data_IF_876883212758
#
_entry.id   IF_876883212758
#
_cell.length_a   1.000
_cell.length_b   1.000
_cell.length_c   1.000
_cell.angle_alpha   90.00
_cell.angle_beta   90.00
_cell.angle_gamma   90.00
#
_symmetry.space_group_name_H-M   'P 1'
#
loop_
_entity.id
_entity.type
_entity.pdbx_description
1 polymer ?
#
# COMPACT_ATOMS: atom_id res chain seq x y z
N UNK A 1 -24.39 10.67 -11.59
CA UNK A 1 -25.57 9.00 -11.07
C UNK A 1 -24.91 8.91 -9.99
N UNK A 2 -26.22 7.83 -8.94
CA UNK A 2 -26.47 7.20 -7.77
C UNK A 2 -25.94 5.71 -8.04
N UNK A 3 -25.97 5.32 -6.70
CA UNK A 3 -26.01 3.34 -7.06
C UNK A 3 -26.65 2.72 -7.35
N UNK A 4 -28.57 3.41 -6.99
CA UNK A 4 -29.33 2.90 -7.82
C UNK A 4 -29.77 3.10 -9.11
N UNK A 5 -29.22 3.85 -9.98
CA UNK A 5 -28.96 3.92 -11.41
C UNK A 5 -27.59 3.13 -11.90
N UNK A 6 -26.41 3.02 -11.29
CA UNK A 6 -26.18 2.18 -11.78
C UNK A 6 -26.06 0.76 -11.77
N UNK A 7 -27.13 0.19 -10.43
CA UNK A 7 -27.39 -1.46 -10.55
C UNK A 7 -28.44 -1.31 -11.28
N UNK A 8 -29.32 -0.22 -12.03
CA UNK A 8 -30.06 -0.47 -13.10
C UNK A 8 -29.35 -0.53 -14.38
N UNK A 9 -27.97 0.07 -14.74
CA UNK A 9 -27.58 0.11 -15.77
C UNK A 9 -26.94 -1.18 -15.74
N UNK A 10 -26.20 -1.86 -14.94
CA UNK A 10 -25.74 -3.20 -14.73
C UNK A 10 -26.76 -4.42 -15.21
N UNK A 11 -28.31 -4.03 -14.48
CA UNK A 11 -28.85 -5.15 -14.59
C UNK A 11 -29.44 -4.87 -16.61
N UNK A 12 -29.81 -3.75 -16.88
CA UNK A 12 -29.66 -3.82 -18.72
C UNK A 12 -28.78 -4.22 -19.11
N UNK A 13 -27.34 -4.50 -18.72
CA UNK A 13 -26.50 -4.62 -19.78
C UNK A 13 -26.37 -6.32 -19.80
N UNK A 14 -27.31 -7.13 -18.91
CA UNK A 14 -27.46 -8.87 -18.46
C UNK A 14 -27.09 -8.98 -19.84
N UNK A 15 -26.48 -10.24 -20.00
CA UNK A 15 -26.76 -10.87 -21.60
C UNK A 15 -25.97 -10.25 -22.93
N UNK A 16 -25.15 -9.24 -22.66
CA UNK A 16 -25.16 -8.47 -24.04
C UNK A 16 -23.22 -8.54 -24.21
N UNK A 17 -23.36 -8.25 -25.44
CA UNK A 17 -21.98 -8.42 -25.45
C UNK A 17 -20.80 -7.42 -24.67
N UNK A 18 -19.63 -8.13 -24.37
CA UNK A 18 -18.49 -7.38 -22.72
C UNK A 18 -18.22 -5.89 -23.38
N UNK A 19 -18.41 -5.72 -24.73
CA UNK A 19 -18.15 -4.33 -24.54
C UNK A 19 -18.99 -2.94 -24.36
N UNK A 20 -20.46 -3.20 -23.67
CA UNK A 20 -21.11 -2.89 -23.42
C UNK A 20 -20.99 -2.43 -21.68
N UNK A 21 -19.95 -3.15 -21.03
CA UNK A 21 -19.83 -2.23 -20.22
C UNK A 21 -18.83 -0.98 -20.07
N UNK A 22 -18.80 -0.65 -21.53
CA UNK A 22 -18.24 1.13 -21.71
C UNK A 22 -19.10 2.07 -21.24
N UNK A 23 -20.31 1.84 -21.08
CA UNK A 23 -21.60 1.90 -20.73
C UNK A 23 -21.41 2.44 -19.37
N UNK A 24 -20.72 1.69 -18.84
CA UNK A 24 -20.44 2.21 -17.38
C UNK A 24 -19.47 3.28 -16.97
N UNK A 25 -18.48 3.67 -17.87
CA UNK A 25 -17.88 4.81 -17.90
C UNK A 25 -18.50 5.90 -17.16
N UNK A 26 -17.95 6.77 -15.64
CA UNK A 26 -18.64 7.83 -15.31
C UNK A 26 -18.67 7.76 -13.63
N UNK A 27 -18.96 8.82 -12.95
CA UNK A 27 -19.03 8.67 -11.91
C UNK A 27 -20.01 8.61 -10.93
N UNK A 28 -19.96 7.86 -9.49
CA UNK A 28 -21.47 7.50 -9.31
C UNK A 28 -21.22 7.78 -7.97
N UNK A 29 -22.41 8.10 -7.28
CA UNK A 29 -22.44 8.70 -6.02
C UNK A 29 -23.09 7.49 -4.97
N UNK A 30 -22.09 6.97 -4.12
CA UNK A 30 -22.43 5.98 -2.76
C UNK A 30 -22.99 7.00 -1.75
N UNK A 31 -23.76 6.00 -0.78
CA UNK A 31 -24.30 6.82 0.06
C UNK A 31 -23.14 7.47 1.40
N UNK A 32 -21.65 6.62 0.74
CA UNK A 32 -20.17 7.10 1.32
C UNK A 32 -19.60 7.09 0.96
N UNK A 33 -19.10 7.58 0.03
CA UNK A 33 -17.90 7.77 -1.20
C UNK A 33 -18.43 8.01 -2.71
N UNK A 34 -17.41 8.14 -3.10
CA UNK A 34 -18.03 8.18 -4.51
C UNK A 34 -17.15 7.17 -5.64
N UNK A 35 -17.87 6.85 -6.55
CA UNK A 35 -17.32 5.45 -7.10
C UNK A 35 -16.98 5.75 -8.37
N UNK A 36 -15.66 6.09 -9.23
CA UNK A 36 -15.11 6.23 -10.39
C UNK A 36 -14.81 5.51 -11.60
N UNK A 37 -15.14 5.04 -12.47
CA UNK A 37 -15.06 3.93 -13.71
C UNK A 37 -14.36 4.75 -15.08
N UNK A 38 -13.42 4.68 -14.45
CA UNK A 38 -12.18 5.65 -15.58
C UNK A 38 -12.12 4.81 -16.83
N UNK A 39 -11.27 3.48 -16.60
CA UNK A 39 -11.35 2.36 -17.82
C UNK A 39 -11.78 1.40 -17.70
N UNK A 40 -12.57 1.23 -18.84
CA UNK A 40 -13.09 -0.37 -18.80
C UNK A 40 -12.22 -1.52 -19.48
N UNK A 41 -12.39 -2.60 -18.85
CA UNK A 41 -11.32 -3.25 -20.36
C UNK A 41 -11.88 -3.83 -20.76
N UNK A 42 -11.46 -3.80 -22.33
CA UNK A 42 -11.92 -4.25 -23.72
C UNK A 42 -12.49 -5.45 -24.06
N UNK A 43 -11.81 -6.64 -23.02
CA UNK A 43 -12.62 -8.02 -22.90
C UNK A 43 -12.42 -8.71 -21.93
N UNK A 44 -12.72 -9.70 -21.29
CA UNK A 44 -12.63 -10.75 -19.90
C UNK A 44 -11.19 -11.17 -19.58
N UNK A 45 -9.99 -10.96 -20.64
CA UNK A 45 -9.03 -11.63 -20.49
C UNK A 45 -7.50 -9.88 -20.82
N UNK A 46 -8.40 -8.99 -20.87
CA UNK A 46 -7.54 -7.83 -21.38
C UNK A 46 -6.97 -7.37 -19.60
N UNK A 47 -6.27 -6.40 -19.24
CA UNK A 47 -5.71 -5.62 -18.42
C UNK A 47 -7.21 -5.14 -17.83
N UNK A 48 -7.82 -5.81 -16.04
CA UNK A 48 -8.66 -5.24 -15.49
C UNK A 48 -9.02 -3.92 -15.59
N UNK A 49 -10.39 -3.20 -15.53
CA UNK A 49 -10.82 -2.43 -15.34
C UNK A 49 -10.12 -0.66 -14.43
N UNK A 50 -9.63 0.04 -14.80
CA UNK A 50 -9.37 1.05 -13.66
C UNK A 50 -10.55 1.78 -12.92
N UNK A 51 -10.75 1.79 -11.46
CA UNK A 51 -11.58 2.09 -10.91
C UNK A 51 -10.84 3.21 -9.77
N UNK A 52 -11.37 4.64 -9.49
CA UNK A 52 -11.31 5.16 -8.08
C UNK A 52 -12.35 5.45 -7.10
N UNK A 53 -12.18 5.16 -5.91
CA UNK A 53 -12.84 5.74 -4.84
C UNK A 53 -12.87 7.00 -4.17
N UNK A 54 -13.34 7.64 -3.82
CA UNK A 54 -13.26 8.95 -2.89
C UNK A 54 -14.22 9.06 -1.87
N UNK A 55 -13.16 9.03 -0.82
CA UNK A 55 -13.92 8.66 0.67
C UNK A 55 -13.70 10.06 1.23
N UNK A 56 -15.06 10.85 1.44
CA UNK A 56 -15.03 12.81 2.36
C UNK A 56 -14.31 12.26 3.58
N UNK A 57 -13.24 13.40 4.33
CA UNK A 57 -12.76 13.25 5.50
C UNK A 57 -13.79 13.24 6.42
N UNK A 58 -15.25 13.08 6.90
CA UNK A 58 -16.30 13.05 7.29
C UNK A 58 -16.80 11.49 7.60
N UNK A 59 -16.08 10.91 6.59
CA UNK A 59 -16.70 9.18 6.68
C UNK A 59 -15.45 9.09 6.70
N UNK A 60 -14.05 8.98 6.11
CA UNK A 60 -12.59 8.24 6.00
C UNK A 60 -12.26 8.46 7.94
N UNK A 61 -12.47 9.84 8.12
CA UNK A 61 -12.35 10.23 10.01
C UNK A 61 -11.13 9.70 10.21
N UNK A 62 -9.93 9.58 9.55
CA UNK A 62 -8.83 9.97 9.60
C UNK A 62 -8.02 11.10 10.82
N UNK A 63 -7.23 10.57 11.99
CA UNK A 63 -6.76 11.00 13.29
C UNK A 63 -5.75 12.00 12.38
N UNK A 64 -5.95 13.62 12.68
CA UNK A 64 -5.28 15.18 11.89
C UNK A 64 -3.80 14.56 11.94
N UNK A 65 -2.99 13.72 13.30
CA UNK A 65 -1.91 13.25 13.59
C UNK A 65 -1.21 12.05 12.84
N UNK A 66 -1.97 11.68 11.82
CA UNK A 66 -1.91 10.44 10.84
C UNK A 66 -1.11 11.35 9.55
N UNK A 67 -1.51 12.76 9.12
CA UNK A 67 -0.91 13.47 7.92
C UNK A 67 -0.40 14.83 8.41
N UNK A 68 -0.67 14.86 9.36
CA UNK A 68 0.33 16.23 9.75
C UNK A 68 1.31 16.85 9.20
N UNK A 69 2.77 15.72 8.74
CA UNK A 69 3.20 15.96 8.08
C UNK A 69 3.81 14.83 6.50
N UNK A 70 4.68 15.86 6.35
CA UNK A 70 4.55 14.63 4.63
C UNK A 70 5.17 13.32 5.29
N UNK A 71 6.32 13.20 6.25
CA UNK A 71 6.33 11.73 6.79
C UNK A 71 5.51 11.00 7.07
N UNK A 72 4.56 11.34 7.95
CA UNK A 72 3.82 11.14 8.68
C UNK A 72 2.53 10.74 7.49
N UNK A 73 1.99 11.12 6.78
CA UNK A 73 1.47 11.37 5.48
C UNK A 73 1.67 10.12 4.86
N UNK A 74 3.12 10.08 4.13
CA UNK A 74 3.24 8.80 3.38
C UNK A 74 3.30 7.44 4.21
N UNK A 75 3.75 7.20 5.40
CA UNK A 75 3.06 5.98 6.22
C UNK A 75 1.67 5.59 6.45
N UNK A 76 0.63 7.22 6.68
CA UNK A 76 -0.58 6.75 6.20
C UNK A 76 -1.15 6.13 4.89
N UNK A 77 -0.27 6.67 4.02
CA UNK A 77 -1.01 6.18 2.46
C UNK A 77 0.04 4.79 2.46
N UNK A 78 0.76 4.35 2.85
CA UNK A 78 1.23 2.91 2.69
C UNK A 78 0.28 1.88 3.60
N UNK A 79 0.26 2.14 4.55
CA UNK A 79 -0.62 1.65 5.44
C UNK A 79 -2.09 1.63 5.09
N UNK A 80 -2.64 2.46 4.45
CA UNK A 80 -3.94 2.26 3.51
C UNK A 80 -3.83 1.36 2.59
N UNK A 81 -2.87 1.61 1.56
CA UNK A 81 -2.54 0.75 0.92
C UNK A 81 -2.40 -0.42 1.20
N UNK A 82 -1.80 -1.18 2.01
CA UNK A 82 -1.87 -2.42 2.82
C UNK A 82 -2.60 -3.28 3.02
N UNK A 83 -3.92 -2.37 3.92
CA UNK A 83 -5.04 -2.73 4.40
C UNK A 83 -6.14 -2.63 3.42
N UNK A 84 -6.06 -1.82 2.05
CA UNK A 84 -7.11 -2.41 0.57
C UNK A 84 -6.27 -3.56 0.22
N UNK A 85 -5.11 -3.35 -0.12
CA UNK A 85 -4.72 -4.67 -0.76
C UNK A 85 -4.96 -6.05 -0.17
N UNK A 86 -5.01 -6.49 1.55
CA UNK A 86 -5.77 -7.07 1.90
C UNK A 86 -6.58 -7.69 1.83
N UNK A 87 -7.58 -6.28 1.74
CA UNK A 87 -9.34 -6.18 1.43
C UNK A 87 -9.55 -6.83 0.52
N UNK A 88 -8.94 -6.12 -0.66
CA UNK A 88 -9.24 -6.67 -2.17
C UNK A 88 -9.02 -8.13 -2.06
N UNK A 89 -8.01 -8.84 -1.58
CA UNK A 89 -7.54 -9.79 -1.92
C UNK A 89 -8.55 -10.88 -1.10
N UNK A 90 -9.32 -10.76 0.04
CA UNK A 90 -10.24 -11.24 0.58
C UNK A 90 -11.35 -11.03 0.20
N UNK A 91 -11.46 -9.73 -0.50
CA UNK A 91 -13.29 -9.65 -1.66
C UNK A 91 -12.69 -10.93 -3.01
N UNK A 92 -11.85 -10.84 -3.27
CA UNK A 92 -11.69 -11.18 -4.76
C UNK A 92 -12.07 -12.51 -4.85
N UNK A 93 -13.00 -13.18 -5.63
CA UNK A 93 -13.71 -14.12 -6.43
C UNK A 93 -13.60 -14.47 -7.19
N UNK A 94 -13.58 -15.56 -7.88
CA UNK A 94 -13.78 -16.07 -9.51
C UNK A 94 -15.40 -15.74 -9.89
N UNK A 95 -15.87 -15.14 -10.81
CA UNK A 95 -17.28 -14.47 -11.20
C UNK A 95 -17.22 -14.99 -12.62
N UNK A 96 -16.50 -15.94 -13.18
CA UNK A 96 -16.65 -16.20 -14.74
C UNK A 96 -15.26 -16.28 -15.30
N UNK A 97 -15.24 -15.97 -16.96
CA UNK A 97 -14.08 -16.34 -17.66
C UNK A 97 -13.06 -14.89 -17.32
N UNK A 98 -11.96 -15.50 -17.53
CA UNK A 98 -10.50 -14.21 -17.39
C UNK A 98 -10.83 -13.96 -16.25
N UNK A 99 -10.29 -12.50 -15.74
CA UNK A 99 -9.87 -11.83 -14.47
C UNK A 99 -11.35 -11.43 -13.79
N UNK A 100 -12.10 -12.25 -14.54
CA UNK A 100 -13.23 -12.32 -13.87
C UNK A 100 -13.50 -11.90 -11.75
N UNK A 101 -13.55 -10.97 -11.95
CA UNK A 101 -14.14 -10.70 -10.03
C UNK A 101 -12.64 -10.76 -9.49
N UNK A 102 -11.88 -10.44 -10.11
CA UNK A 102 -10.49 -9.77 -9.35
C UNK A 102 -10.64 -8.65 -8.88
N UNK A 103 -10.33 -8.38 -7.81
CA UNK A 103 -9.67 -6.89 -7.65
C UNK A 103 -8.68 -6.62 -7.00
N UNK A 104 -7.90 -5.54 -7.80
CA UNK A 104 -6.44 -5.83 -7.44
C UNK A 104 -6.33 -3.94 -6.96
N UNK A 105 -5.51 -3.91 -5.51
CA UNK A 105 -4.72 -2.87 -5.62
C UNK A 105 -3.16 -3.04 -4.83
N UNK A 106 -2.42 -1.91 -5.85
CA UNK A 106 -1.04 -2.16 -5.68
C UNK A 106 -0.90 -1.88 -4.11
N UNK A 107 -0.46 -2.49 -3.40
CA UNK A 107 0.04 -2.18 -2.21
C UNK A 107 1.45 -1.92 -1.83
N UNK A 108 2.07 -1.33 -1.09
CA UNK A 108 3.30 -1.34 -0.49
C UNK A 108 4.54 -2.42 -0.83
N UNK A 109 5.73 -2.07 -1.01
CA UNK A 109 6.70 -3.08 -1.47
C UNK A 109 7.25 -3.80 0.10
N UNK A 110 8.44 -3.58 0.68
CA UNK A 110 9.48 -3.56 2.12
C UNK A 110 9.73 -2.51 2.12
N UNK A 111 9.23 -1.49 1.12
CA UNK A 111 9.54 0.33 1.31
C UNK A 111 8.77 1.00 1.65
N UNK A 112 8.43 1.85 2.32
CA UNK A 112 7.60 3.01 2.44
C UNK A 112 7.94 4.50 1.57
N UNK A 113 7.06 4.49 0.10
CA UNK A 113 7.34 5.27 -0.81
C UNK A 113 6.39 6.19 -1.16
N UNK A 114 6.16 7.53 -1.60
CA UNK A 114 4.49 7.91 -2.09
C UNK A 114 4.24 7.11 -2.99
N UNK A 115 2.82 6.80 -2.76
CA UNK A 115 2.22 5.77 -4.53
C UNK A 115 0.98 6.61 -4.54
N UNK A 116 0.99 6.04 -5.97
CA UNK A 116 -0.43 6.51 -6.37
C UNK A 116 -1.82 5.59 -6.44
N UNK A 117 -1.55 5.01 -5.48
CA UNK A 117 -2.97 3.82 -5.32
C UNK A 117 -3.54 4.52 -4.67
N UNK A 118 -3.03 5.22 -3.28
CA UNK A 118 -4.05 5.74 -2.16
C UNK A 118 -3.31 7.10 -1.87
N UNK A 119 -3.51 8.12 -1.91
CA UNK A 119 -3.80 9.36 -1.88
C UNK A 119 -4.30 10.37 -0.91
N UNK A 120 -4.04 10.42 0.65
CA UNK A 120 -4.87 11.31 1.52
C UNK A 120 -4.57 12.98 1.42
N UNK A 121 -5.51 13.68 1.35
CA UNK A 121 -5.46 15.07 1.63
C UNK A 121 -5.35 15.90 2.62
N UNK A 122 -5.17 17.23 2.65
CA UNK A 122 -4.51 17.81 3.65
C UNK A 122 -5.96 18.09 5.06
N UNK A 123 -7.05 17.82 4.49
CA UNK A 123 -8.63 17.37 4.85
C UNK A 123 -8.70 15.85 5.71
N UNK A 124 -8.02 15.02 5.00
CA UNK A 124 -7.73 13.46 5.44
C UNK A 124 -9.29 12.89 4.80
N UNK A 125 -9.50 13.48 3.26
CA UNK A 125 -9.92 12.51 2.16
C UNK A 125 -9.25 11.57 1.60
N UNK A 126 -10.10 10.48 1.19
CA UNK A 126 -8.92 9.39 0.84
C UNK A 126 -9.30 9.17 -0.75
N UNK A 127 -8.63 9.26 -1.62
CA UNK A 127 -8.82 8.22 -2.87
C UNK A 127 -7.63 7.32 -2.68
N UNK A 128 -8.69 6.19 -3.29
CA UNK A 128 -7.99 4.66 -3.97
C UNK A 128 -8.13 4.47 -4.87
N UNK A 129 -6.82 4.43 -6.17
CA UNK A 129 -7.09 3.37 -7.22
C UNK A 129 -7.14 2.08 -6.72
N UNK A 130 -7.88 1.42 -8.10
CA UNK A 130 -7.56 0.29 -8.27
C UNK A 130 -8.04 -0.60 -9.03
N UNK A 131 -8.10 -1.83 -9.44
CA UNK A 131 -8.20 -2.79 -10.88
C UNK A 131 -9.43 -3.67 -9.95
N UNK A 132 -10.59 -3.36 -11.26
CA UNK A 132 -11.84 -4.59 -11.26
C UNK A 132 -12.11 -5.34 -12.66
N UNK A 133 -11.59 -6.78 -12.22
CA UNK A 133 -12.41 -7.85 -13.50
C UNK A 133 -13.25 -7.51 -13.73
N UNK A 134 -14.15 -7.22 -14.52
CA UNK A 134 -15.98 -7.20 -14.17
C UNK A 134 -16.11 -8.65 -15.24
N UNK A 135 -17.27 -9.25 -14.17
CA UNK A 135 -17.58 -10.87 -14.64
C UNK A 135 -18.15 -10.67 -16.12
N UNK A 136 -18.00 -11.67 -16.58
CA UNK A 136 -18.50 -12.46 -17.57
C UNK A 136 -18.68 -14.41 -18.13
N UNK A 137 -19.88 -14.60 -18.97
CA UNK A 137 -19.64 -15.55 -19.18
C UNK A 137 -19.05 -15.99 -20.86
N UNK A 138 -18.04 -16.12 -20.87
CA UNK A 138 -17.00 -15.89 -22.37
C UNK A 138 -17.24 -14.66 -22.30
N UNK A 139 -17.62 -13.82 -23.74
CA UNK A 139 -17.92 -12.45 -23.93
C UNK A 139 -19.24 -11.84 -23.32
N UNK A 140 -20.04 -12.60 -22.80
CA UNK A 140 -21.32 -12.19 -22.69
C UNK A 140 -21.73 -11.80 -21.03
N UNK A 141 -22.06 -10.44 -20.53
CA UNK A 141 -21.74 -10.03 -19.46
C UNK A 141 -23.06 -10.52 -18.12
N UNK A 142 -22.09 -10.90 -17.16
CA UNK A 142 -22.72 -11.81 -15.93
C UNK A 142 -23.21 -10.33 -15.16
N UNK A 143 -24.68 -10.06 -15.04
CA UNK A 143 -25.08 -8.64 -14.56
C UNK A 143 -25.45 -9.21 -13.05
N UNK A 144 -25.52 -10.04 -12.29
CA UNK A 144 -25.81 -10.47 -10.84
C UNK A 144 -24.35 -10.73 -10.38
N UNK A 145 -23.77 -10.99 -11.05
CA UNK A 145 -22.01 -10.97 -10.29
C UNK A 145 -21.36 -9.85 -10.10
N UNK A 146 -21.89 -8.91 -11.83
CA UNK A 146 -21.09 -7.60 -11.49
C UNK A 146 -21.78 -6.74 -10.81
N UNK A 147 -22.97 -6.89 -9.96
CA UNK A 147 -23.51 -6.42 -8.92
C UNK A 147 -23.14 -6.78 -7.66
N UNK A 148 -23.32 -8.18 -7.30
CA UNK A 148 -22.04 -8.47 -5.94
C UNK A 148 -21.04 -7.92 -6.20
N UNK A 149 -20.14 -8.09 -7.25
CA UNK A 149 -18.64 -7.04 -6.99
C UNK A 149 -19.03 -5.34 -6.72
N UNK A 150 -19.64 -5.16 -7.46
CA UNK A 150 -19.45 -3.43 -7.67
C UNK A 150 -20.48 -2.64 -6.51
N UNK A 151 -21.86 -3.61 -5.98
CA UNK A 151 -22.28 -2.70 -4.97
C UNK A 151 -22.34 -3.56 -3.68
N UNK A 152 -21.57 -4.30 -3.79
CA UNK A 152 -21.72 -5.26 -2.01
C UNK A 152 -19.89 -5.11 -1.86
N UNK A 153 -18.67 -5.62 -2.94
CA UNK A 153 -17.75 -5.91 -2.22
C UNK A 153 -16.65 -4.38 -2.49
N UNK A 154 -16.66 -3.70 -3.40
CA UNK A 154 -16.60 -2.27 -3.65
C UNK A 154 -16.96 -1.58 -2.33
N UNK A 155 -18.00 -1.14 -1.44
CA UNK A 155 -18.57 -0.65 -0.63
C UNK A 155 -17.70 -1.20 0.23
N UNK A 156 -17.74 -2.19 0.70
CA UNK A 156 -17.22 -2.76 1.95
C UNK A 156 -15.58 -3.24 1.62
N UNK A 157 -15.11 -2.79 0.65
CA UNK A 157 -13.38 -2.30 0.48
C UNK A 157 -13.27 -0.98 1.01
N UNK A 158 -14.28 0.03 0.33
CA UNK A 158 -13.89 1.84 0.98
C UNK A 158 -14.66 1.54 2.54
N UNK A 159 -15.46 1.24 3.32
CA UNK A 159 -15.68 0.74 4.59
C UNK A 159 -14.20 0.90 5.24
N UNK A 160 -13.27 -0.47 5.12
CA UNK A 160 -12.30 -0.95 5.62
C UNK A 160 -11.29 0.08 5.47
N UNK A 161 -11.28 1.84 5.00
CA UNK A 161 -10.53 2.48 4.65
C UNK A 161 -11.19 3.81 6.11
N UNK A 162 -12.15 3.65 6.63
CA UNK A 162 -12.56 4.29 7.65
C UNK A 162 -11.68 3.98 8.49
N UNK A 163 -11.27 5.32 9.71
CA UNK A 163 -10.76 4.80 10.93
C UNK A 163 -11.23 3.93 11.83
N UNK A 164 -12.63 3.58 12.15
CA UNK A 164 -13.49 2.94 13.11
C UNK A 164 -12.56 1.68 12.60
N UNK A 165 -12.41 1.52 11.49
CA UNK A 165 -12.45 -0.17 10.77
C UNK A 165 -10.92 -0.41 10.65
N UNK A 166 -10.03 0.34 10.96
CA UNK A 166 -8.39 0.31 10.63
C UNK A 166 -7.84 -0.26 12.05
N UNK A 167 -6.99 -0.74 11.46
CA UNK A 167 -6.09 -1.75 12.78
C UNK A 167 -5.00 -0.74 12.99
N UNK A 168 -5.80 0.48 14.62
CA UNK A 168 -4.85 1.25 15.03
C UNK A 168 -3.59 1.44 15.86
N UNK A 169 -3.29 -0.02 16.29
CA UNK A 169 -2.12 -0.13 16.46
C UNK A 169 -0.86 -0.40 15.53
N UNK A 170 -1.14 -0.93 14.40
CA UNK A 170 -0.40 -1.22 12.98
C UNK A 170 -0.58 0.02 12.22
N UNK A 171 -1.42 1.20 12.49
CA UNK A 171 -1.35 2.21 11.50
C UNK A 171 -0.55 3.04 12.61
N UNK A 172 -0.59 3.46 13.44
CA UNK A 172 0.67 3.56 14.66
C UNK A 172 1.81 3.33 13.92
N UNK A 173 1.83 2.33 14.09
CA UNK A 173 3.54 1.67 13.92
C UNK A 173 4.17 1.90 12.43
N UNK A 174 3.19 2.00 11.15
CA UNK A 174 3.51 2.31 9.61
C UNK A 174 4.19 4.44 9.92
N UNK A 175 3.03 4.58 10.54
CA UNK A 175 2.99 6.30 10.61
C UNK A 175 4.21 6.54 11.43
N UNK A 176 4.52 6.10 12.96
CA UNK A 176 6.05 6.58 13.26
C UNK A 176 7.23 6.40 12.95
N UNK A 177 7.03 5.26 12.09
CA UNK A 177 8.24 4.07 11.81
C UNK A 177 8.48 5.09 10.71
N UNK A 178 8.06 5.42 9.66
CA UNK A 178 8.34 6.08 8.31
C UNK A 178 8.53 7.70 8.94
N UNK A 179 8.12 8.70 9.95
CA UNK A 179 8.78 9.49 10.92
C UNK A 179 10.10 9.30 11.48
N UNK A 180 10.49 8.52 12.03
CA UNK A 180 11.60 8.26 12.50
C UNK A 180 12.66 7.95 11.67
N UNK A 181 12.22 6.93 10.27
CA UNK A 181 13.63 6.78 9.65
C UNK A 181 14.14 8.05 8.57
N UNK A 182 12.63 8.85 8.69
CA UNK A 182 13.24 10.01 7.85
C UNK A 182 13.67 11.36 8.44
N UNK A 183 13.65 11.25 9.91
CA UNK A 183 14.35 11.58 11.10
C UNK A 183 15.69 11.58 11.29
N UNK A 184 15.59 10.13 11.15
CA UNK A 184 17.05 9.38 11.18
C UNK A 184 17.99 9.77 10.17
N UNK A 185 17.43 9.60 8.59
CA UNK A 185 17.81 9.94 7.23
C UNK A 185 18.53 11.41 7.98
N UNK A 186 17.39 12.66 8.10
CA UNK A 186 18.07 13.60 7.96
C UNK A 186 19.22 14.27 9.15
N UNK A 187 19.34 13.09 10.22
CA UNK A 187 20.36 13.60 11.39
C UNK A 187 21.38 13.25 10.70
N UNK A 188 21.95 12.52 9.73
CA UNK A 188 23.29 11.69 9.26
C UNK A 188 24.06 12.78 9.05
N UNK A 189 23.94 13.89 8.48
CA UNK A 189 24.65 14.80 8.03
C UNK A 189 25.02 15.73 8.74
N UNK A 190 24.07 15.91 10.13
CA UNK A 190 24.83 16.73 11.78
C UNK A 190 25.18 15.99 12.07
N UNK A 191 25.02 14.69 12.13
CA UNK A 191 26.51 13.49 12.81
C UNK A 191 27.52 13.28 12.15
N UNK A 192 28.20 14.04 11.13
CA UNK A 192 29.20 13.51 10.34
C UNK A 192 29.15 12.27 9.61
N UNK A 193 27.95 11.43 9.33
CA UNK A 193 27.43 9.82 8.81
C UNK A 193 27.50 10.19 7.74
N UNK A 194 27.50 8.77 6.93
CA UNK A 194 26.95 8.73 5.58
C UNK A 194 25.36 7.53 5.80
N UNK A 195 25.87 6.91 6.84
CA UNK A 195 24.75 5.63 7.09
C UNK A 195 24.36 4.79 8.50
N UNK A 196 23.59 4.77 8.31
CA UNK A 196 23.36 4.04 10.37
C UNK A 196 22.72 3.19 10.25
N UNK A 197 23.47 2.00 10.92
CA UNK A 197 23.10 0.73 10.64
C UNK A 197 22.56 0.28 12.25
N UNK A 198 20.66 0.08 12.54
CA UNK A 198 20.45 -0.15 13.76
C UNK A 198 20.93 -1.55 14.14
N UNK A 199 21.23 -1.55 16.18
CA UNK A 199 21.58 -2.97 16.41
C UNK A 199 19.84 -3.73 16.18
N UNK A 200 20.38 -5.08 16.41
CA UNK A 200 19.16 -5.80 16.20
C UNK A 200 18.57 -5.73 14.82
N UNK A 201 19.31 -5.19 13.67
CA UNK A 201 18.94 -5.27 12.39
C UNK A 201 18.87 -6.31 11.51
N UNK A 202 17.55 -6.98 10.81
CA UNK A 202 18.24 -8.43 10.02
C UNK A 202 18.13 -7.90 8.47
N UNK A 203 19.58 -8.02 8.53
CA UNK A 203 19.97 -7.46 6.98
C UNK A 203 19.76 -8.41 5.67
N UNK A 204 19.79 -9.99 6.28
CA UNK A 204 19.63 -10.85 5.46
C UNK A 204 18.01 -10.78 4.89
N UNK A 205 17.70 -11.42 3.52
CA UNK A 205 16.78 -11.42 2.67
C UNK A 205 16.31 -12.77 3.09
N UNK A 206 14.84 -13.39 2.96
CA UNK A 206 14.55 -14.73 2.71
C UNK A 206 15.09 -15.14 1.38
N UNK A 207 15.22 -14.96 0.64
CA UNK A 207 15.74 -15.36 -0.55
C UNK A 207 16.52 -14.13 -1.61
N UNK A 208 16.99 -14.65 -2.70
CA UNK A 208 17.04 -13.31 -3.95
C UNK A 208 16.15 -13.19 -4.47
N UNK A 209 14.66 -13.78 -4.46
CA UNK A 209 13.79 -13.17 -4.96
C UNK A 209 12.57 -12.55 -4.00
N UNK A 210 12.40 -12.78 -2.80
CA UNK A 210 11.71 -12.40 -1.64
C UNK A 210 12.46 -11.21 -1.19
N UNK A 211 12.10 -10.19 -1.32
CA UNK A 211 12.68 -9.03 -0.37
C UNK A 211 12.60 -9.06 1.21
N UNK A 212 11.67 -10.13 1.84
CA UNK A 212 11.51 -9.98 2.82
C UNK A 212 12.28 -10.35 4.07
N UNK A 213 12.72 -10.03 5.28
CA UNK A 213 13.94 -10.20 5.94
C UNK A 213 13.93 -11.70 6.08
N UNK A 214 14.86 -12.35 6.75
CA UNK A 214 15.35 -13.90 6.57
C UNK A 214 14.49 -14.68 8.18
N UNK A 215 13.86 -15.51 7.87
CA UNK A 215 13.85 -15.52 9.43
C UNK A 215 14.25 -15.86 10.67
N UNK A 216 15.73 -16.83 10.12
CA UNK A 216 16.60 -17.61 11.03
C UNK A 216 18.09 -17.13 10.65
N UNK A 217 18.03 -15.82 10.88
CA UNK A 217 19.20 -14.84 10.92
C UNK A 217 20.04 -14.32 12.15
N UNK A 218 20.83 -13.52 12.16
CA UNK A 218 22.05 -13.43 12.91
C UNK A 218 21.39 -11.80 13.08
N UNK A 219 20.84 -11.35 14.15
CA UNK A 219 20.77 -9.69 14.18
C UNK A 219 22.12 -9.44 13.89
N UNK A 220 21.79 -7.86 13.22
CA UNK A 220 23.21 -7.24 13.24
C UNK A 220 23.57 -6.13 14.54
N UNK A 221 24.59 -6.59 14.86
CA UNK A 221 25.26 -6.06 16.59
C UNK A 221 26.15 -5.13 15.95
N UNK A 222 26.09 -3.81 16.29
CA UNK A 222 27.32 -2.99 15.97
C UNK A 222 29.00 -2.92 17.29
N UNK A 223 30.11 -3.12 16.77
CA UNK A 223 31.28 -3.12 17.83
C UNK A 223 31.18 -2.07 18.30
N UNK A 224 31.51 -1.81 19.56
CA UNK A 224 31.46 -1.02 20.71
C UNK A 224 32.37 0.13 20.53
N UNK A 225 33.72 0.41 19.56
CA UNK A 225 34.08 1.33 18.84
C UNK A 225 33.35 2.00 17.84
N UNK A 226 32.61 1.59 16.98
CA UNK A 226 31.89 2.46 16.03
C UNK A 226 30.24 2.64 16.48
N UNK A 227 29.95 1.90 17.52
CA UNK A 227 28.41 2.10 18.12
C UNK A 227 28.80 3.50 18.38
N UNK A 228 27.09 4.30 18.15
CA UNK A 228 26.61 5.45 18.75
C UNK A 228 25.11 5.14 18.34
N UNK A 229 24.96 6.19 20.17
CA UNK A 229 23.24 6.33 20.28
C UNK A 229 22.55 7.24 19.34
N UNK A 230 21.48 7.16 18.71
CA UNK A 230 20.51 8.21 18.15
C UNK A 230 19.12 8.39 18.92
N UNK A 231 18.87 9.63 19.49
CA UNK A 231 17.52 10.18 20.16
C UNK A 231 16.32 9.85 18.92
N UNK A 232 15.25 8.83 18.79
CA UNK A 232 14.17 8.96 17.63
C UNK A 232 12.97 9.59 18.39
N UNK A 233 12.13 10.35 17.44
CA UNK A 233 11.11 10.93 18.23
C UNK A 233 10.24 9.82 18.79
N UNK A 234 9.70 8.26 17.91
CA UNK A 234 8.87 7.79 18.48
C UNK A 234 9.49 6.66 19.21
N UNK A 235 10.92 5.69 18.39
CA UNK A 235 11.11 4.29 18.90
C UNK A 235 11.98 4.92 19.94
N UNK A 236 12.84 6.28 20.46
CA UNK A 236 13.32 6.40 21.18
C UNK A 236 14.65 6.27 21.21
N UNK A 237 15.69 5.98 22.06
CA UNK A 237 17.40 5.86 21.63
C UNK A 237 17.48 4.06 21.13
N UNK A 238 18.00 4.62 19.75
CA UNK A 238 18.73 3.25 18.89
C UNK A 238 20.07 3.07 18.85
N UNK A 239 20.73 2.46 19.23
CA UNK A 239 22.21 2.06 18.92
C UNK A 239 22.03 1.64 17.87
N UNK A 240 23.56 1.64 17.09
CA UNK A 240 23.87 1.12 16.06
C UNK A 240 25.37 1.56 15.78
N UNK A 241 25.29 1.19 14.37
CA UNK A 241 26.56 1.44 13.84
C UNK A 241 26.56 2.63 13.06
N UNK A 242 27.56 3.55 13.15
CA UNK A 242 27.31 5.10 12.42
C UNK A 242 28.73 4.79 11.76
N UNK A 243 28.09 5.52 10.58
CA UNK A 243 29.65 4.86 9.07
C UNK A 243 29.40 6.90 9.17
N UNK A 244 30.74 7.48 9.14
CA UNK A 244 31.47 8.15 8.96
C UNK A 244 31.53 8.49 7.69
N UNK A 245 31.42 9.88 7.21
CA UNK A 245 32.32 10.55 6.03
C UNK A 245 33.74 10.30 5.79
N UNK A 246 34.13 9.66 4.63
CA UNK A 246 35.25 9.14 4.47
C UNK A 246 35.64 7.80 3.74
N UNK A 247 36.70 7.03 3.33
CA UNK A 247 36.52 5.73 3.47
C UNK A 247 36.65 4.48 4.35
N UNK A 248 35.32 3.82 4.01
CA UNK A 248 35.25 2.57 5.09
C UNK A 248 35.40 1.22 4.12
N UNK A 249 36.43 0.60 4.82
CA UNK A 249 36.45 -0.75 4.53
C UNK A 249 35.60 -1.84 4.89
N UNK A 250 35.00 -2.22 4.25
CA UNK A 250 34.07 -3.76 4.99
C UNK A 250 34.76 -5.28 4.48
N UNK A 251 35.76 -5.84 5.30
CA UNK A 251 36.32 -6.72 4.78
C UNK A 251 35.87 -7.89 5.64
N UNK A 252 36.49 -9.25 5.07
CA UNK A 252 35.99 -10.67 5.97
C UNK A 252 36.31 -11.85 4.43
N UNK A 253 36.18 -13.24 5.13
CA UNK A 253 35.77 -14.41 3.95
C UNK A 253 34.77 -14.47 2.84
N UNK A 254 35.02 -15.00 2.06
CA UNK A 254 33.52 -15.15 1.25
C UNK A 254 32.51 -15.35 1.91
N UNK A 255 31.33 -15.45 1.74
CA UNK A 255 30.02 -15.48 2.19
C UNK A 255 29.75 -15.01 4.05
N UNK A 256 30.62 -14.54 4.19
CA UNK A 256 30.71 -13.72 5.41
C UNK A 256 29.59 -12.59 5.69
N UNK A 257 28.76 -12.45 4.74
CA UNK A 257 27.32 -10.98 4.85
C UNK A 257 28.05 -10.03 4.51
N UNK A 258 29.59 -9.66 3.80
CA UNK A 258 29.79 -8.59 3.39
C UNK A 258 28.46 -7.79 2.40
N UNK A 259 28.03 -8.22 1.66
CA UNK A 259 27.34 -7.90 0.29
C UNK A 259 26.04 -7.73 0.98
N UNK A 260 25.71 -8.35 2.24
CA UNK A 260 24.56 -8.01 2.70
C UNK A 260 24.21 -6.97 3.11
N UNK A 261 25.23 -6.58 3.57
CA UNK A 261 25.63 -5.18 4.39
C UNK A 261 25.38 -4.09 3.84
N UNK A 262 26.60 -4.24 2.62
CA UNK A 262 26.20 -3.16 1.40
C UNK A 262 25.46 -2.98 0.64
N UNK A 263 24.16 -4.19 0.57
CA UNK A 263 22.66 -4.00 0.11
C UNK A 263 22.38 -3.22 0.84
N UNK A 264 22.28 -3.34 1.82
CA UNK A 264 21.35 -2.90 3.29
C UNK A 264 21.88 -1.08 3.48
N UNK A 265 22.57 -0.77 2.81
CA UNK A 265 23.00 0.79 2.90
C UNK A 265 22.88 1.03 1.61
N UNK A 266 22.35 0.38 0.56
CA UNK A 266 22.37 1.04 -1.24
C UNK A 266 20.65 1.51 -1.23
N UNK A 267 19.92 1.37 0.13
CA UNK A 267 18.65 1.81 0.17
C UNK A 267 18.39 3.00 0.43
#
# INVERSE_FOLDING_TARGET
MDAKSLAQKIKRLDGRGYGAYKELKGIYQFDTFKLFIDKVQADPFASPSLFRLWLPAEVARLPAWTFASQERKTGLENFLAHTAALKARALAKHRGTGKSGQIIVHGPGQEMLPLTAVEVTGDGAVELRFFVGLPAAGRRILARQAQELILEDIPALARSLCYPNLDHALLKSFVETNEDASFLRQKLSDLGLIAFVADGSILPRASGVDPRPAKEAVPFEAPASLALEIELPHRGRVRGLGIKKGVTLITGGGFHGKSTLLRALEV
#
